data_IF_406677477574
#
_entry.id   IF_406677477574
#
_cell.length_a   1.000
_cell.length_b   1.000
_cell.length_c   1.000
_cell.angle_alpha   90.00
_cell.angle_beta   90.00
_cell.angle_gamma   90.00
#
_symmetry.space_group_name_H-M   'P 1'
#
loop_
_entity.id
_entity.type
_entity.pdbx_description
1 polymer ?
#
# COMPACT_ATOMS: atom_id res chain seq x y z
N UNK A 1 -17.18 5.65 -14.06
CA UNK A 1 -16.59 4.04 -13.85
C UNK A 1 -15.60 3.90 -14.68
N UNK A 2 -14.11 3.82 -14.25
CA UNK A 2 -13.11 3.72 -15.29
C UNK A 2 -13.01 2.15 -16.06
N UNK A 3 -13.09 2.02 -17.29
CA UNK A 3 -13.33 0.55 -17.44
C UNK A 3 -11.83 0.42 -17.88
N UNK A 4 -11.36 -0.21 -16.93
CA UNK A 4 -9.46 -0.71 -16.90
C UNK A 4 -9.79 -2.14 -17.59
N UNK A 5 -8.39 -1.60 -18.78
CA UNK A 5 -8.30 -2.83 -19.89
C UNK A 5 -6.64 -2.65 -19.84
N UNK A 6 -6.56 -3.89 -21.09
CA UNK A 6 -5.12 -4.66 -21.38
C UNK A 6 -4.04 -3.33 -21.55
N UNK A 7 -4.93 -2.28 -21.78
CA UNK A 7 -4.03 -0.58 -22.34
C UNK A 7 -3.37 0.05 -21.42
N UNK A 8 -3.97 0.26 -20.07
CA UNK A 8 -3.99 0.46 -18.88
C UNK A 8 -2.87 -0.21 -18.18
N UNK A 9 -2.66 0.73 -17.19
CA UNK A 9 -1.33 -0.03 -16.21
C UNK A 9 -2.01 0.76 -14.69
N UNK A 10 -1.82 -0.32 -13.81
CA UNK A 10 -2.67 0.28 -12.65
C UNK A 10 -1.80 -0.06 -11.63
N UNK A 11 -1.21 1.03 -10.87
CA UNK A 11 0.13 0.99 -10.02
C UNK A 11 -0.93 1.52 -8.17
N UNK A 12 -0.34 0.08 -7.53
CA UNK A 12 -1.14 0.01 -6.21
C UNK A 12 -0.12 0.23 -4.73
N UNK A 13 -0.53 1.05 -4.59
CA UNK A 13 0.35 1.33 -3.28
C UNK A 13 0.59 0.69 -2.22
N UNK A 14 0.78 -0.35 -2.12
CA UNK A 14 0.93 -0.97 -1.03
C UNK A 14 -0.18 -1.53 -0.23
N UNK A 15 -0.10 -2.22 0.78
CA UNK A 15 -1.33 -2.04 2.02
C UNK A 15 -2.92 -3.18 1.15
N UNK A 16 -2.41 -4.23 0.59
CA UNK A 16 -3.59 -4.90 -0.12
C UNK A 16 -3.85 -5.85 0.57
N UNK A 17 -3.96 -6.53 1.71
CA UNK A 17 -3.37 -7.56 2.56
C UNK A 17 -3.86 -7.07 3.64
N UNK A 18 -4.59 -7.63 4.63
CA UNK A 18 -4.88 -7.18 5.98
C UNK A 18 -6.76 -7.12 6.06
N UNK A 19 -7.26 -6.71 7.62
CA UNK A 19 -8.41 -6.22 7.95
C UNK A 19 -9.55 -6.85 7.06
N UNK A 20 -9.43 -7.07 5.65
CA UNK A 20 -10.60 -7.65 5.00
C UNK A 20 -10.00 -9.23 5.19
N UNK A 21 -11.08 -9.94 4.47
CA UNK A 21 -10.69 -11.31 3.81
C UNK A 21 -10.61 -11.73 2.75
N UNK A 22 -10.67 -11.02 1.77
CA UNK A 22 -10.28 -11.01 0.30
C UNK A 22 -9.19 -10.45 0.03
N UNK A 23 -8.14 -9.92 0.98
CA UNK A 23 -6.78 -9.18 0.64
C UNK A 23 -5.55 -10.11 -0.34
N UNK A 24 -5.44 -11.56 0.08
CA UNK A 24 -5.20 -12.42 -0.59
C UNK A 24 -5.53 -12.94 -1.83
N UNK A 25 -6.66 -13.28 -2.29
CA UNK A 25 -7.31 -13.21 -3.04
C UNK A 25 -6.89 -12.35 -4.38
N UNK A 26 -6.67 -11.04 -4.04
CA UNK A 26 -6.75 -9.49 -4.39
C UNK A 26 -5.28 -9.78 -4.54
N UNK A 27 -4.13 -10.08 -3.89
CA UNK A 27 -3.10 -9.85 -4.18
C UNK A 27 -3.01 -11.28 -5.35
N UNK A 28 -3.40 -12.14 -5.10
CA UNK A 28 -3.11 -13.42 -6.48
C UNK A 28 -3.47 -12.56 -7.60
N UNK A 29 -4.54 -11.48 -7.63
CA UNK A 29 -5.01 -10.99 -9.11
C UNK A 29 -3.78 -10.25 -9.48
N UNK A 30 -3.13 -9.66 -8.54
CA UNK A 30 -1.89 -8.61 -8.76
C UNK A 30 -0.93 -9.35 -9.14
N UNK A 31 -0.61 -10.69 -8.54
CA UNK A 31 0.78 -11.37 -9.00
C UNK A 31 0.37 -11.77 -10.42
N UNK A 32 -0.50 -12.34 -10.81
CA UNK A 32 -0.91 -12.79 -12.12
C UNK A 32 -1.28 -12.06 -13.44
N UNK A 33 -1.17 -10.39 -13.21
CA UNK A 33 -1.62 -9.71 -13.85
C UNK A 33 -0.16 -9.53 -14.68
N UNK A 34 -0.46 -8.92 -15.92
CA UNK A 34 0.93 -8.21 -16.09
C UNK A 34 0.80 -6.66 -16.74
N UNK A 35 -0.23 -6.02 -16.42
CA UNK A 35 0.00 -4.51 -16.25
C UNK A 35 -0.68 -4.07 -14.85
N UNK A 36 -0.42 -4.84 -13.97
CA UNK A 36 -0.30 -4.30 -12.50
C UNK A 36 1.21 -4.40 -11.78
N UNK A 37 1.59 -3.13 -11.45
CA UNK A 37 2.38 -3.21 -10.23
C UNK A 37 2.15 -2.83 -8.80
N UNK A 38 2.70 -3.56 -8.60
CA UNK A 38 2.56 -2.89 -6.66
C UNK A 38 3.91 -2.43 -5.57
N UNK A 39 3.52 -1.49 -4.96
CA UNK A 39 4.61 -1.40 -3.76
C UNK A 39 4.41 -1.95 -2.70
N UNK A 40 5.42 -2.08 -2.19
CA UNK A 40 5.24 -2.65 -0.57
C UNK A 40 4.87 -1.51 0.34
N UNK A 41 3.90 -2.13 1.14
CA UNK A 41 2.99 -1.47 2.21
C UNK A 41 3.34 -1.95 3.24
N UNK A 42 3.21 -1.21 4.81
CA UNK A 42 3.81 -1.51 6.08
C UNK A 42 2.62 -3.41 6.21
N UNK A 43 1.67 -3.06 5.92
CA UNK A 43 1.05 -4.39 5.84
C UNK A 43 1.77 -5.30 5.59
N UNK A 44 2.20 -5.31 4.16
CA UNK A 44 2.91 -6.36 3.50
C UNK A 44 4.35 -6.73 4.10
N UNK A 45 4.96 -5.64 4.54
CA UNK A 45 5.90 -5.89 5.59
C UNK A 45 6.23 -6.45 6.94
N UNK A 46 5.08 -6.27 7.63
CA UNK A 46 5.04 -6.88 8.86
C UNK A 46 4.20 -8.47 8.40
N UNK A 47 3.76 -8.79 7.36
CA UNK A 47 3.66 -10.30 6.76
C UNK A 47 4.87 -10.74 6.50
N UNK A 48 5.55 -10.37 5.72
CA UNK A 48 6.94 -10.72 5.49
C UNK A 48 8.00 -10.75 6.63
N UNK A 49 7.73 -9.77 7.90
CA UNK A 49 9.02 -9.81 9.20
C UNK A 49 8.17 -10.55 10.03
N UNK A 50 6.87 -11.47 9.70
CA UNK A 50 6.06 -12.53 10.51
C UNK A 50 6.95 -13.64 10.00
N UNK A 51 6.28 -13.96 8.59
CA UNK A 51 6.09 -15.50 8.03
C UNK A 51 7.17 -15.51 7.26
N UNK A 52 8.34 -14.42 6.84
CA UNK A 52 8.84 -14.48 5.69
C UNK A 52 10.73 -15.26 6.21
N UNK A 53 11.70 -15.26 5.21
CA UNK A 53 12.70 -16.28 5.84
C UNK A 53 13.70 -15.74 7.30
N UNK A 54 13.79 -14.28 7.58
CA UNK A 54 13.76 -13.17 8.67
C UNK A 54 12.96 -13.07 9.29
N UNK A 55 12.05 -13.80 9.72
CA UNK A 55 11.48 -13.58 10.95
C UNK A 55 11.80 -12.63 12.28
N UNK A 56 11.58 -11.55 12.89
CA UNK A 56 11.51 -10.98 13.95
C UNK A 56 10.82 -11.05 14.89
N UNK A 57 11.11 -10.73 15.98
CA UNK A 57 11.18 -10.99 17.26
C UNK A 57 9.86 -9.58 17.67
N UNK A 58 8.74 -10.28 17.80
CA UNK A 58 7.21 -9.29 18.42
C UNK A 58 6.83 -9.07 16.83
N UNK A 59 7.48 -9.20 15.84
CA UNK A 59 6.58 -9.22 14.83
C UNK A 59 5.11 -9.48 14.36
N UNK A 60 4.87 -10.90 14.89
CA UNK A 60 3.99 -11.12 14.99
C UNK A 60 2.34 -10.39 15.63
N UNK A 61 2.95 -9.94 16.69
CA UNK A 61 2.03 -9.36 17.64
C UNK A 61 1.77 -7.62 17.13
N UNK A 62 2.95 -7.46 16.89
CA UNK A 62 2.60 -5.72 15.68
C UNK A 62 1.74 -6.42 14.89
N UNK A 63 1.91 -7.55 13.82
CA UNK A 63 0.87 -7.54 12.77
C UNK A 63 -0.55 -7.75 13.13
N UNK A 64 -0.76 -8.07 14.29
CA UNK A 64 -1.74 -8.74 15.10
C UNK A 64 -2.78 -7.38 15.41
N UNK A 65 -1.92 -6.84 15.99
CA UNK A 65 -2.43 -5.05 16.75
C UNK A 65 -2.65 -4.22 15.30
N UNK A 66 -2.12 -4.54 14.03
CA UNK A 66 -2.53 -3.50 12.82
C UNK A 66 -3.92 -4.72 11.68
N UNK A 67 -4.24 -5.52 12.38
CA UNK A 67 -4.90 -6.27 11.71
C UNK A 67 -4.71 -7.28 10.71
N UNK A 68 -3.63 -7.64 11.16
CA UNK A 68 -2.90 -9.10 10.20
C UNK A 68 -3.47 -10.43 10.16
N UNK A 69 -4.47 -10.85 11.02
CA UNK A 69 -4.86 -12.09 11.40
C UNK A 69 -5.78 -12.75 10.53
N UNK A 70 -6.65 -11.87 9.72
CA UNK A 70 -7.45 -12.36 8.96
C UNK A 70 -6.26 -13.31 7.52
N UNK A 71 -5.69 -12.65 7.30
CA UNK A 71 -4.35 -12.90 6.38
C UNK A 71 -3.54 -13.73 6.91
N UNK A 72 -2.94 -13.83 8.03
CA UNK A 72 -2.47 -14.60 8.52
C UNK A 72 -2.97 -16.07 8.80
N UNK A 73 -3.83 -16.52 9.00
CA UNK A 73 -4.86 -17.81 9.40
C UNK A 73 -5.33 -17.79 7.47
N UNK A 74 -5.13 -17.08 6.76
CA UNK A 74 -5.33 -17.47 5.51
C UNK A 74 -4.23 -18.00 4.82
N UNK A 75 -3.24 -17.67 4.99
CA UNK A 75 -1.76 -17.84 4.31
C UNK A 75 -1.18 -19.32 5.26
N UNK A 76 -1.69 -19.78 6.36
CA UNK A 76 -1.04 -20.53 7.13
C UNK A 76 -2.11 -21.94 7.08
N UNK A 77 -3.43 -21.91 7.06
CA UNK A 77 -4.27 -22.90 7.41
C UNK A 77 -5.30 -23.35 5.59
N UNK A 78 -4.90 -21.94 4.86
CA UNK A 78 -6.28 -22.57 4.02
C UNK A 78 -5.09 -22.34 2.67
N UNK A 79 -4.00 -21.29 2.82
CA UNK A 79 -3.04 -21.97 1.42
C UNK A 79 -2.02 -23.13 1.60
N UNK A 80 -1.60 -23.61 0.51
CA UNK A 80 -0.31 -24.99 0.55
C UNK A 80 0.57 -23.84 0.76
N UNK A 81 2.39 -25.04 1.44
CA UNK A 81 2.87 -23.69 1.59
C UNK A 81 3.82 -23.78 0.23
N UNK A 82 3.59 -24.51 -1.08
CA UNK A 82 3.81 -23.79 -2.14
C UNK A 82 3.51 -22.36 -2.77
N UNK A 83 1.86 -22.14 -2.59
CA UNK A 83 1.25 -20.82 -3.01
C UNK A 83 1.94 -19.73 -1.38
N UNK A 84 1.67 -20.06 -0.29
CA UNK A 84 2.47 -19.03 0.42
C UNK A 84 4.14 -18.40 0.70
N UNK A 85 4.72 -19.96 -0.58
CA UNK A 85 6.07 -19.11 -0.60
C UNK A 85 6.24 -18.25 -1.95
N UNK A 86 5.68 -18.36 -3.04
CA UNK A 86 5.34 -17.83 -4.09
C UNK A 86 4.89 -16.41 -3.65
N UNK A 87 3.95 -16.49 -2.78
CA UNK A 87 2.92 -15.11 -2.05
C UNK A 87 4.20 -14.72 -1.56
N UNK A 88 5.00 -14.81 -0.59
CA UNK A 88 6.11 -14.33 0.30
C UNK A 88 7.54 -14.10 -0.82
N UNK A 89 7.79 -14.87 -1.58
CA UNK A 89 8.89 -14.02 -2.86
C UNK A 89 8.46 -13.04 -3.29
N UNK A 90 7.03 -12.86 -3.96
CA UNK A 90 6.51 -12.16 -4.75
C UNK A 90 6.55 -10.48 -3.71
N UNK A 91 6.08 -10.72 -2.59
CA UNK A 91 6.29 -9.25 -1.10
C UNK A 91 7.60 -9.26 -1.35
N UNK A 92 8.57 -10.18 -1.01
CA UNK A 92 9.48 -9.95 -0.92
C UNK A 92 10.45 -9.02 -1.91
N UNK A 93 9.92 -9.11 -2.81
CA UNK A 93 10.63 -8.50 -4.11
C UNK A 93 9.84 -7.26 -4.60
N UNK A 94 8.64 -6.77 -3.91
CA UNK A 94 8.40 -5.22 -4.12
C UNK A 94 8.73 -4.17 -3.79
N UNK A 95 9.44 -3.20 -4.88
CA UNK A 95 9.78 -1.82 -4.65
C UNK A 95 8.81 -1.12 -3.54
N UNK A 96 10.00 0.07 -2.81
CA UNK A 96 9.25 0.66 -1.82
C UNK A 96 8.93 2.02 -3.00
N UNK A 97 9.65 2.22 -3.88
CA UNK A 97 9.85 3.49 -4.94
C UNK A 97 9.33 3.27 -6.21
N UNK A 98 8.83 3.73 -6.90
CA UNK A 98 8.68 4.10 -8.10
C UNK A 98 8.50 5.11 -8.75
N UNK A 99 9.61 5.58 -9.70
CA UNK A 99 9.74 7.16 -10.18
C UNK A 99 9.15 6.65 -11.95
N UNK A 100 8.11 7.59 -12.19
CA UNK A 100 7.19 7.60 -13.54
C UNK A 100 7.85 8.80 -14.12
N UNK A 101 7.98 8.96 -15.35
CA UNK A 101 7.33 10.45 -16.33
C UNK A 101 6.43 9.95 -17.30
N UNK A 102 5.32 10.73 -17.27
CA UNK A 102 4.21 10.96 -17.98
C UNK A 102 3.97 12.20 -18.46
N UNK A 103 3.78 12.03 -19.97
CA UNK A 103 3.50 13.35 -20.69
C UNK A 103 4.45 14.99 -20.66
N UNK A 104 6.19 14.21 -19.72
CA UNK A 104 6.85 15.28 -19.44
C UNK A 104 6.24 15.62 -17.92
N UNK A 105 5.81 15.45 -17.15
CA UNK A 105 5.61 15.18 -15.80
C UNK A 105 6.46 14.18 -15.06
N UNK A 106 7.06 14.59 -14.09
CA UNK A 106 7.94 13.18 -13.55
C UNK A 106 6.89 13.19 -12.10
N UNK A 107 6.98 11.97 -11.37
CA UNK A 107 6.07 11.26 -10.59
C UNK A 107 7.01 10.11 -9.83
N UNK A 108 6.78 10.44 -8.42
CA UNK A 108 7.28 9.72 -7.77
C UNK A 108 5.90 8.86 -6.88
N UNK A 109 6.07 6.74 -6.89
CA UNK A 109 5.33 6.50 -6.18
C UNK A 109 5.92 5.78 -4.85
N UNK A 110 5.01 5.87 -3.96
CA UNK A 110 5.52 5.70 -2.30
C UNK A 110 4.51 5.19 -1.92
N UNK A 111 4.84 4.30 -0.67
CA UNK A 111 3.50 4.14 0.30
C UNK A 111 3.12 5.01 1.19
N UNK A 112 4.44 5.22 2.06
CA UNK A 112 4.70 6.40 3.25
C UNK A 112 5.25 7.73 2.68
N UNK A 113 5.85 8.38 3.25
CA UNK A 113 6.53 9.11 3.03
C UNK A 113 7.76 9.70 1.99
N UNK A 114 7.78 10.12 0.83
CA UNK A 114 8.67 9.63 -0.06
C UNK A 114 10.49 9.74 0.42
N UNK A 115 11.28 9.17 1.76
CA UNK A 115 11.70 9.85 2.47
C UNK A 115 13.27 9.20 1.57
N UNK A 116 14.20 9.19 2.23
CA UNK A 116 15.62 8.53 1.43
C UNK A 116 15.66 7.26 1.92
N UNK A 117 15.38 7.11 3.13
CA UNK A 117 15.28 5.05 3.51
C UNK A 117 14.01 4.69 3.43
N UNK A 118 14.08 3.08 3.83
CA UNK A 118 12.94 2.06 3.27
C UNK A 118 11.91 2.23 4.47
N UNK A 119 12.28 2.82 5.75
CA UNK A 119 11.35 2.64 6.45
C UNK A 119 10.63 4.06 6.29
N UNK A 120 10.98 5.16 6.48
CA UNK A 120 10.29 6.32 5.71
C UNK A 120 9.45 6.18 4.92
N UNK A 121 10.02 5.69 3.81
CA UNK A 121 9.23 5.33 2.57
C UNK A 121 7.85 4.09 2.97
N UNK A 122 7.44 3.34 3.95
CA UNK A 122 6.77 2.38 4.57
C UNK A 122 6.22 3.01 5.46
N UNK A 123 6.93 3.28 6.51
CA UNK A 123 5.96 4.11 7.80
C UNK A 123 5.61 5.49 7.65
N UNK A 124 6.57 6.14 6.82
CA UNK A 124 6.29 7.64 7.29
C UNK A 124 4.96 7.86 6.74
N UNK A 125 4.80 8.86 7.40
CA UNK A 125 3.26 9.59 7.49
C UNK A 125 3.38 10.84 6.52
N UNK A 126 2.36 11.65 6.61
CA UNK A 126 2.36 12.80 5.76
C UNK A 126 1.47 13.48 6.67
N UNK A 127 1.76 14.90 6.54
CA UNK A 127 0.96 16.14 7.36
C UNK A 127 0.47 16.95 6.99
N UNK A 128 0.00 18.12 7.35
CA UNK A 128 -0.83 19.50 6.14
C UNK A 128 0.42 20.20 5.94
N UNK A 129 1.88 20.16 6.33
CA UNK A 129 2.76 21.16 6.25
C UNK A 129 3.96 19.84 5.41
N UNK A 130 3.13 18.98 4.80
CA UNK A 130 4.66 18.15 3.96
C UNK A 130 4.57 18.75 2.86
N UNK A 131 6.11 18.26 2.16
CA UNK A 131 6.07 18.84 1.05
C UNK A 131 6.82 17.66 0.30
N UNK A 132 7.00 17.86 -1.09
CA UNK A 132 7.85 16.78 -1.92
C UNK A 132 9.42 16.70 -1.85
N UNK A 133 10.14 16.06 -1.07
CA UNK A 133 11.47 16.36 -1.07
C UNK A 133 12.65 16.55 -2.84
N UNK A 134 11.20 15.97 -3.72
CA UNK A 134 11.52 16.36 -5.06
C UNK A 134 11.33 17.36 -5.98
N UNK A 135 12.43 18.12 -6.21
CA UNK A 135 12.13 18.91 -7.26
C UNK A 135 11.51 18.84 -8.58
N UNK A 136 9.86 19.44 -9.39
CA UNK A 136 9.84 19.40 -10.13
C UNK A 136 8.86 17.81 -10.50
N UNK A 137 8.71 17.08 -9.48
CA UNK A 137 7.80 15.70 -8.89
C UNK A 137 6.78 15.63 -8.00
N UNK A 138 5.99 15.43 -8.92
CA UNK A 138 4.78 14.88 -7.84
C UNK A 138 4.97 13.86 -7.33
N UNK A 139 4.67 13.62 -5.73
CA UNK A 139 4.86 12.77 -5.29
C UNK A 139 3.25 12.18 -4.45
N UNK A 140 2.84 10.67 -5.38
CA UNK A 140 1.47 10.00 -4.84
C UNK A 140 2.21 9.17 -3.95
N UNK A 141 1.01 9.39 -2.87
CA UNK A 141 1.30 8.48 -1.37
C UNK A 141 0.14 8.12 -0.99
N UNK A 142 0.13 6.99 -0.17
CA UNK A 142 -0.82 5.96 0.65
C UNK A 142 -0.69 6.27 2.12
N UNK A 143 -1.00 5.45 2.94
CA UNK A 143 -0.58 4.96 4.48
C UNK A 143 -1.31 5.67 4.87
N UNK A 144 -1.16 7.39 4.75
CA UNK A 144 -2.15 8.43 5.80
C UNK A 144 -3.90 8.44 5.25
N UNK A 145 -4.86 7.81 6.16
CA UNK A 145 -5.58 8.22 5.12
C UNK A 145 -6.24 10.05 5.58
N UNK A 146 -6.74 10.43 4.59
CA UNK A 146 -6.77 11.93 4.22
C UNK A 146 -7.34 12.06 5.10
N UNK A 147 -8.46 11.86 6.27
CA UNK A 147 -9.42 12.36 6.94
C UNK A 147 -8.29 13.31 8.22
N UNK A 148 -7.21 12.63 8.35
CA UNK A 148 -6.04 13.51 9.60
C UNK A 148 -5.66 14.38 8.88
N UNK A 149 -5.71 14.96 7.51
CA UNK A 149 -5.25 15.70 6.74
C UNK A 149 -5.79 16.72 6.38
N UNK A 150 -7.24 16.20 6.15
CA UNK A 150 -8.33 17.19 6.46
C UNK A 150 -9.22 17.70 7.30
N UNK A 151 -9.33 18.61 7.54
CA UNK A 151 -10.45 19.70 9.12
C UNK A 151 -11.29 18.94 8.63
N UNK A 152 -11.96 18.02 8.31
CA UNK A 152 -12.91 17.91 7.47
C UNK A 152 -13.76 16.48 8.03
N UNK A 153 -14.93 16.08 8.29
CA UNK A 153 -15.28 15.06 9.18
C UNK A 153 -16.11 14.08 8.11
N UNK A 154 -15.76 13.06 8.12
CA UNK A 154 -15.48 11.42 7.83
C UNK A 154 -16.56 10.67 6.46
N UNK A 155 -16.92 12.39 6.33
CA UNK A 155 -18.08 12.02 4.77
C UNK A 155 -17.14 13.03 3.54
N UNK A 156 -16.26 13.64 3.66
CA UNK A 156 -15.08 13.49 2.37
C UNK A 156 -14.27 12.83 2.00
N UNK A 157 -14.33 12.12 1.35
CA UNK A 157 -13.55 11.12 0.29
C UNK A 157 -12.27 11.64 -0.44
N UNK A 158 -11.90 12.84 -0.51
CA UNK A 158 -11.20 13.54 -1.24
C UNK A 158 -10.04 13.14 -1.02
N UNK A 159 -9.46 13.45 -2.46
CA UNK A 159 -7.67 13.52 -2.38
C UNK A 159 -7.39 14.56 -1.86
N UNK A 160 -6.01 14.26 -1.20
CA UNK A 160 -5.82 15.69 -0.20
C UNK A 160 -4.24 15.84 -1.57
N UNK A 161 -4.60 16.98 -1.63
CA UNK A 161 -2.97 17.95 -2.38
C UNK A 161 -2.75 19.19 -0.94
N UNK A 162 -1.46 18.40 -0.95
CA UNK A 162 0.04 19.26 -0.15
C UNK A 162 0.93 19.55 -1.26
N UNK A 163 1.93 20.23 -1.08
CA UNK A 163 2.74 21.31 -1.81
C UNK A 163 3.75 19.88 -2.64
N UNK A 164 3.48 19.60 -3.89
CA UNK A 164 3.91 18.70 -4.86
C UNK A 164 3.83 16.92 -4.25
N UNK A 165 2.68 16.71 -3.44
CA UNK A 165 2.48 15.62 -2.85
C UNK A 165 0.73 15.52 -2.64
N UNK A 166 0.07 14.14 -3.53
CA UNK A 166 -0.82 13.77 -3.65
C UNK A 166 -1.37 12.17 -2.98
N UNK A 167 -2.30 12.53 -1.44
CA UNK A 167 -2.49 11.68 -0.68
C UNK A 167 -4.01 10.74 -1.36
N UNK A 168 -3.58 9.73 -1.48
CA UNK A 168 -4.68 8.48 -2.33
C UNK A 168 -5.74 8.65 -1.22
N UNK A 169 -5.61 8.02 0.09
CA UNK A 169 -5.78 6.85 0.74
C UNK A 169 -7.18 7.83 1.60
N UNK A 170 -8.21 7.63 0.86
CA UNK A 170 -9.43 8.04 1.18
C UNK A 170 -10.22 7.43 2.08
N UNK A 171 -10.05 7.46 3.72
CA UNK A 171 -10.95 6.57 4.47
C UNK A 171 -10.71 5.06 4.76
N UNK A 172 -9.31 4.93 3.99
CA UNK A 172 -8.70 3.33 4.92
C UNK A 172 -8.77 3.38 6.42
N UNK A 173 -9.11 2.58 7.24
CA UNK A 173 -8.93 2.02 8.19
C UNK A 173 -9.88 2.59 9.29
N UNK A 174 -11.30 3.55 8.95
CA UNK A 174 -12.66 3.29 9.87
C UNK A 174 -13.45 1.98 9.02
N UNK A 175 -14.11 1.65 9.54
CA UNK A 175 -15.05 0.60 9.51
C UNK A 175 -16.29 1.07 8.27
N UNK A 176 -15.68 1.80 7.32
CA UNK A 176 -16.63 1.62 6.24
C UNK A 176 -16.39 1.06 5.28
N UNK A 177 -17.55 0.27 4.74
CA UNK A 177 -17.83 -0.77 3.55
C UNK A 177 -17.67 0.63 2.66
N UNK A 178 -16.07 0.17 1.80
CA UNK A 178 -16.00 0.93 0.30
C UNK A 178 -16.92 0.12 -0.63
N UNK A 179 -17.60 1.09 -1.24
CA UNK A 179 -17.99 1.23 -2.50
C UNK A 179 -16.77 1.97 -3.85
N UNK A 180 -16.05 0.87 -4.55
CA UNK A 180 -15.47 1.67 -5.22
C UNK A 180 -16.71 2.05 -6.25
N UNK A 181 -16.80 2.96 -6.47
CA UNK A 181 -17.40 4.22 -7.00
C UNK A 181 -16.80 3.81 -8.55
#
# INVERSE_FOLDING_TARGET
LIRFSDEDHLYVLGDVIDRGSLGVDLLRIIMDSSNMTMLLGNHEQMCLSTLGPRSEFGAKDLWRMNGGMPTYRELLYRRTHQERHEILRFLSGLPDLINLEVGGQKFCLVHGYPGDDHDTRIWGRVDTDSKSPFPDTICIVGHTPTVFLTNRHDEDLSIWHGEGILDLIVGAGIETQYTVA
#
